data_IF_520225173547
#
_entry.id   IF_520225173547
#
_cell.length_a   1.000
_cell.length_b   1.000
_cell.length_c   1.000
_cell.angle_alpha   90.00
_cell.angle_beta   90.00
_cell.angle_gamma   90.00
#
_symmetry.space_group_name_H-M   'P 1'
#
loop_
_entity.id
_entity.type
_entity.pdbx_description
1 polymer ?
#
# COMPACT_ATOMS: atom_id res chain seq x y z
N UNK A 1 50.55 14.36 23.00
CA UNK A 1 49.15 15.07 22.56
C UNK A 1 48.77 15.15 21.97
N UNK A 2 48.97 14.67 20.69
CA UNK A 2 48.82 14.52 19.05
C UNK A 2 47.87 13.33 18.77
N UNK A 3 47.47 12.45 19.15
CA UNK A 3 46.85 11.52 18.91
C UNK A 3 45.41 11.26 18.76
N UNK A 4 44.85 11.97 20.25
CA UNK A 4 43.50 12.13 20.36
C UNK A 4 42.57 12.83 19.44
N UNK A 5 42.66 13.89 18.08
CA UNK A 5 42.55 14.66 17.29
C UNK A 5 42.10 13.82 15.91
N UNK A 6 42.96 12.73 15.83
CA UNK A 6 42.37 11.71 14.41
C UNK A 6 42.20 10.65 14.38
N UNK A 7 41.47 10.41 15.44
CA UNK A 7 40.71 8.80 15.26
C UNK A 7 39.64 9.11 14.81
N UNK A 8 38.66 9.97 15.11
CA UNK A 8 37.45 10.32 13.90
C UNK A 8 37.56 10.37 12.67
N UNK A 9 38.90 10.48 12.06
CA UNK A 9 38.89 10.24 10.68
C UNK A 9 39.18 8.89 10.04
N UNK A 10 39.64 7.56 11.15
CA UNK A 10 39.85 6.51 10.82
C UNK A 10 37.92 6.00 11.28
N UNK A 11 37.52 6.74 12.20
CA UNK A 11 36.30 5.74 12.07
C UNK A 11 35.75 6.39 10.72
N UNK A 12 35.29 7.48 10.47
CA UNK A 12 34.89 7.92 9.53
C UNK A 12 35.08 7.19 7.86
N UNK A 13 36.58 7.01 7.67
CA UNK A 13 37.19 6.48 6.49
C UNK A 13 36.32 4.92 6.49
N UNK A 14 36.11 4.08 7.99
CA UNK A 14 35.85 2.74 7.92
C UNK A 14 34.25 2.74 7.93
N UNK A 15 33.85 4.02 8.32
CA UNK A 15 32.43 3.61 8.14
C UNK A 15 31.54 3.98 6.71
N UNK A 16 32.57 4.56 5.92
CA UNK A 16 32.45 5.52 4.72
C UNK A 16 32.63 3.90 3.27
N UNK A 17 33.99 3.68 3.80
CA UNK A 17 34.51 1.93 3.43
C UNK A 17 33.47 1.46 3.32
N UNK A 18 32.57 0.77 4.54
CA UNK A 18 32.05 -0.38 4.77
C UNK A 18 30.61 0.22 4.07
N UNK A 19 30.22 1.57 4.08
CA UNK A 19 28.96 1.96 3.59
C UNK A 19 28.95 1.73 1.92
N UNK A 20 30.21 2.06 1.32
CA UNK A 20 30.28 2.04 -0.15
C UNK A 20 30.21 0.85 -0.47
N UNK A 21 31.35 -0.58 0.33
CA UNK A 21 30.79 -2.03 0.06
C UNK A 21 29.54 -2.66 0.38
N UNK A 22 28.51 -1.98 0.86
CA UNK A 22 27.46 -2.47 0.74
C UNK A 22 26.29 -2.74 -0.24
N UNK A 23 27.60 -1.44 -1.51
CA UNK A 23 26.91 -1.60 -2.82
C UNK A 23 27.78 -2.32 -4.05
N UNK A 24 29.16 -2.18 -3.72
CA UNK A 24 29.85 -2.69 -4.54
C UNK A 24 29.87 -4.31 -4.55
N UNK A 25 29.65 -4.92 -3.29
CA UNK A 25 29.80 -6.29 -3.04
C UNK A 25 29.25 -7.37 -3.57
N UNK A 26 27.73 -6.36 -4.53
CA UNK A 26 26.92 -6.82 -5.32
C UNK A 26 27.51 -6.93 -7.13
N UNK A 27 28.35 -6.66 -7.29
CA UNK A 27 29.60 -6.25 -8.53
C UNK A 27 30.53 -7.34 -8.02
N UNK A 28 30.78 -8.12 -7.00
CA UNK A 28 32.15 -8.28 -6.65
C UNK A 28 33.59 -7.40 -6.77
N UNK A 29 32.77 -6.48 -6.32
CA UNK A 29 34.25 -4.92 -6.14
C UNK A 29 33.81 -4.80 -5.00
N UNK A 30 35.63 -4.18 -4.13
CA UNK A 30 35.37 -4.22 -2.83
C UNK A 30 36.63 -3.21 -2.14
N UNK A 31 36.54 -1.73 -1.56
CA UNK A 31 37.00 -0.81 -1.27
C UNK A 31 37.81 -1.67 0.20
N UNK A 32 39.46 -1.94 0.12
CA UNK A 32 39.93 -2.15 1.65
C UNK A 32 40.83 -0.53 1.85
N UNK A 33 40.95 0.09 0.72
CA UNK A 33 41.63 1.47 1.16
C UNK A 33 41.14 2.59 0.29
N UNK A 34 40.13 3.04 1.12
CA UNK A 34 38.95 4.54 0.71
C UNK A 34 40.01 5.26 -0.19
N UNK A 35 41.40 5.60 0.27
CA UNK A 35 42.21 6.64 0.02
C UNK A 35 43.08 6.16 -1.11
N UNK A 36 43.12 4.87 -1.45
CA UNK A 36 43.96 4.07 -2.71
C UNK A 36 43.10 3.70 -3.83
N UNK A 37 41.77 2.80 -3.29
CA UNK A 37 41.43 2.18 -4.23
C UNK A 37 40.09 3.13 -5.29
N UNK A 38 39.71 4.24 -4.75
CA UNK A 38 39.28 5.14 -5.40
C UNK A 38 39.67 5.73 -6.34
N UNK A 39 41.14 6.01 -6.65
CA UNK A 39 42.36 6.55 -7.28
C UNK A 39 42.01 6.54 -8.67
N UNK A 40 41.93 5.83 -9.50
CA UNK A 40 41.92 4.99 -10.42
C UNK A 40 39.68 5.22 -10.98
N UNK A 41 39.46 5.76 -10.57
CA UNK A 41 37.63 6.01 -10.44
C UNK A 41 36.87 5.01 -10.66
N UNK A 42 37.49 3.63 -10.77
CA UNK A 42 36.65 2.06 -11.73
C UNK A 42 35.75 1.96 -10.25
N UNK A 43 35.99 2.24 -9.21
CA UNK A 43 35.20 1.60 -8.08
C UNK A 43 34.11 2.95 -7.45
N UNK A 44 34.52 4.41 -8.14
CA UNK A 44 33.12 5.51 -7.79
C UNK A 44 32.41 5.46 -9.19
N UNK A 45 32.94 4.78 -10.10
CA UNK A 45 31.97 4.98 -11.67
C UNK A 45 31.15 3.85 -10.63
N UNK A 46 31.14 3.06 -10.59
CA UNK A 46 30.73 1.79 -10.31
C UNK A 46 29.84 1.57 -8.81
N UNK A 47 30.29 2.45 -8.47
CA UNK A 47 29.28 2.73 -6.68
C UNK A 47 28.24 3.77 -7.40
N UNK A 48 28.30 4.64 -8.12
CA UNK A 48 26.89 5.82 -8.45
C UNK A 48 26.07 5.21 -9.61
N UNK A 49 26.70 4.14 -10.20
CA UNK A 49 25.81 3.48 -11.53
C UNK A 49 24.97 2.87 -10.26
N UNK A 50 25.29 2.17 -9.58
CA UNK A 50 24.70 1.18 -8.58
C UNK A 50 23.70 2.03 -7.88
N UNK A 51 23.91 3.38 -6.96
CA UNK A 51 23.36 3.78 -6.00
C UNK A 51 22.35 4.79 -6.97
N UNK A 52 22.51 5.33 -8.32
CA UNK A 52 21.51 6.19 -9.45
C UNK A 52 20.75 5.15 -9.98
N UNK A 53 21.22 3.71 -10.15
CA UNK A 53 20.99 3.48 -11.17
C UNK A 53 20.32 3.25 -12.40
N UNK A 54 21.57 3.91 -12.94
CA UNK A 54 21.75 4.86 -13.89
C UNK A 54 23.44 4.61 -14.55
N UNK A 55 23.72 4.16 -15.74
CA UNK A 55 24.82 4.42 -16.43
C UNK A 55 25.61 5.75 -16.28
N UNK A 56 26.63 5.76 -15.67
CA UNK A 56 27.78 7.00 -15.61
C UNK A 56 28.09 7.45 -16.83
N UNK A 57 28.82 6.56 -18.07
CA UNK A 57 29.01 7.15 -18.92
C UNK A 57 28.80 5.49 -20.18
N UNK A 58 29.05 5.91 -20.92
CA UNK A 58 28.69 4.99 -22.60
C UNK A 58 30.17 3.83 -22.12
N UNK A 59 31.29 4.49 -22.01
CA UNK A 59 32.86 3.71 -21.62
C UNK A 59 33.69 4.78 -21.44
N UNK A 60 34.21 3.71 -20.40
CA UNK A 60 35.15 4.04 -19.66
C UNK A 60 36.55 3.66 -19.35
N UNK A 61 37.59 4.08 -19.12
CA UNK A 61 39.15 2.81 -18.89
C UNK A 61 38.77 2.13 -17.72
N UNK A 62 38.57 0.71 -18.39
CA UNK A 62 38.40 -0.75 -17.78
C UNK A 62 39.61 -1.56 -16.71
N UNK A 63 40.96 -0.16 -17.06
CA UNK A 63 42.04 -1.17 -17.31
C UNK A 63 42.88 0.54 -16.83
N UNK A 64 43.26 1.58 -16.62
CA UNK A 64 43.32 2.66 -16.37
C UNK A 64 44.92 2.25 -15.57
N UNK A 65 46.04 2.02 -16.75
CA UNK A 65 47.55 2.18 -15.82
C UNK A 65 47.93 4.17 -15.59
N UNK A 66 47.66 4.56 -17.44
CA UNK A 66 48.11 5.61 -17.10
C UNK A 66 47.41 6.83 -15.98
N UNK A 67 48.20 7.95 -15.96
CA UNK A 67 47.44 9.02 -14.59
C UNK A 67 46.10 9.99 -15.70
N UNK A 68 46.17 10.04 -16.87
CA UNK A 68 45.16 10.72 -17.36
C UNK A 68 44.51 9.83 -17.77
N UNK A 69 44.65 8.34 -18.00
CA UNK A 69 43.22 7.49 -17.97
C UNK A 69 42.61 7.45 -17.10
N UNK A 70 43.00 7.54 -15.53
CA UNK A 70 42.32 7.48 -14.23
C UNK A 70 41.74 9.04 -13.90
N UNK A 71 42.39 9.77 -14.69
CA UNK A 71 41.88 11.60 -14.53
C UNK A 71 40.43 11.55 -15.26
N UNK A 72 40.54 11.07 -16.68
CA UNK A 72 39.58 10.94 -17.43
C UNK A 72 38.34 10.15 -16.88
N UNK A 73 38.32 8.61 -16.05
CA UNK A 73 37.81 7.80 -15.47
C UNK A 73 37.13 9.16 -14.18
N UNK A 74 37.40 9.41 -13.51
CA UNK A 74 37.18 10.70 -12.25
C UNK A 74 36.24 11.46 -12.95
N UNK A 75 36.52 12.05 -14.11
CA UNK A 75 36.00 13.24 -14.54
C UNK A 75 34.31 13.01 -14.78
N UNK A 76 34.40 11.79 -15.76
CA UNK A 76 33.17 11.29 -15.47
C UNK A 76 32.27 11.25 -14.58
N UNK A 77 32.76 10.53 -13.54
CA UNK A 77 31.95 10.27 -12.57
C UNK A 77 31.63 11.66 -11.97
N UNK A 78 32.83 12.52 -11.97
CA UNK A 78 31.94 14.16 -11.35
C UNK A 78 31.07 14.71 -12.65
N UNK A 79 31.12 14.69 -13.56
CA UNK A 79 30.02 15.08 -15.03
C UNK A 79 29.06 14.36 -14.34
N UNK A 80 28.69 13.28 -14.16
CA UNK A 80 27.62 12.70 -13.73
C UNK A 80 26.82 12.89 -12.45
N UNK A 81 27.79 13.41 -11.08
CA UNK A 81 27.26 13.76 -10.31
C UNK A 81 26.93 15.46 -10.19
N UNK A 82 27.45 15.96 -11.18
CA UNK A 82 26.78 17.52 -11.16
C UNK A 82 25.53 17.37 -12.61
N UNK A 83 25.45 16.41 -13.13
CA UNK A 83 24.18 15.86 -13.76
C UNK A 83 23.30 15.66 -12.91
N UNK A 84 23.05 15.00 -12.17
CA UNK A 84 22.85 14.46 -10.87
C UNK A 84 22.23 15.82 -9.80
N UNK A 85 22.34 16.88 -10.40
CA UNK A 85 23.04 18.20 -9.16
C UNK A 85 23.31 18.05 -7.89
N UNK A 86 24.68 16.84 -7.52
CA UNK A 86 24.95 16.67 -6.73
C UNK A 86 26.23 17.85 -6.91
N UNK A 87 26.06 18.83 -6.22
CA UNK A 87 27.53 20.18 -6.39
C UNK A 87 28.92 19.39 -5.44
N UNK A 88 30.10 19.48 -5.70
CA UNK A 88 30.85 19.05 -5.05
C UNK A 88 31.79 20.14 -4.94
N UNK A 89 31.71 21.40 -3.94
CA UNK A 89 32.52 22.55 -3.82
C UNK A 89 33.86 22.18 -3.59
N UNK A 90 35.02 22.91 -3.69
CA UNK A 90 36.58 22.41 -3.64
C UNK A 90 36.83 21.11 -3.53
N UNK A 91 36.51 20.16 -4.55
CA UNK A 91 36.71 19.24 -4.25
C UNK A 91 37.02 18.98 -6.20
N UNK A 92 38.23 18.32 -6.60
CA UNK A 92 38.45 18.17 -8.02
C UNK A 92 38.72 16.82 -8.14
N UNK A 93 38.88 15.96 -9.40
CA UNK A 93 39.49 14.74 -9.80
C UNK A 93 40.99 14.37 -9.75
N UNK A 94 41.25 15.53 -9.74
CA UNK A 94 42.82 15.68 -8.94
C UNK A 94 43.38 15.00 -7.49
N UNK A 95 42.03 15.79 -7.12
CA UNK A 95 42.39 15.54 -5.17
C UNK A 95 42.22 13.82 -5.12
N UNK A 96 41.09 13.83 -6.27
CA UNK A 96 40.81 12.35 -5.67
C UNK A 96 41.80 10.80 -6.20
N UNK A 97 42.29 11.60 -7.18
CA UNK A 97 43.83 10.53 -8.25
C UNK A 97 44.86 10.73 -6.81
N UNK A 98 44.97 12.12 -6.58
CA UNK A 98 46.16 11.94 -5.38
C UNK A 98 45.84 11.52 -4.21
N UNK A 99 44.66 10.73 -3.81
CA UNK A 99 44.52 10.38 -2.53
C UNK A 99 44.48 10.88 -1.41
N UNK A 100 43.85 12.55 -1.50
CA UNK A 100 43.87 13.65 -0.49
C UNK A 100 42.60 13.19 0.40
N UNK A 101 42.80 12.52 1.76
CA UNK A 101 42.02 11.84 2.34
C UNK A 101 41.12 12.85 3.10
N UNK A 102 41.20 13.71 3.18
CA UNK A 102 39.52 14.76 3.76
C UNK A 102 39.09 15.03 2.55
N UNK A 103 39.45 15.12 1.41
CA UNK A 103 39.08 15.35 -0.36
C UNK A 103 37.78 14.32 -0.45
N UNK A 104 38.74 12.88 -0.11
CA UNK A 104 38.48 11.39 -0.62
C UNK A 104 36.85 11.50 0.42
N UNK A 105 36.85 11.64 1.64
CA UNK A 105 36.06 11.89 3.12
C UNK A 105 35.03 12.88 2.39
N UNK A 106 35.47 14.03 2.32
CA UNK A 106 34.76 15.19 1.60
C UNK A 106 33.64 14.88 0.47
N UNK A 107 34.13 13.85 -0.60
CA UNK A 107 33.43 13.31 -1.68
C UNK A 107 32.55 12.39 -1.14
N UNK A 108 32.50 10.93 -0.24
CA UNK A 108 31.89 10.32 -0.23
C UNK A 108 30.62 10.63 0.90
N UNK A 109 31.29 11.90 2.11
CA UNK A 109 30.09 12.32 2.81
C UNK A 109 28.91 12.83 1.48
N UNK A 110 29.63 13.57 0.82
CA UNK A 110 29.11 14.56 -0.23
C UNK A 110 28.14 13.26 -1.28
N UNK A 111 28.31 12.38 -1.75
CA UNK A 111 27.46 10.94 -2.16
C UNK A 111 26.56 10.70 -1.13
N UNK A 112 26.88 10.29 0.11
CA UNK A 112 26.04 9.87 1.12
C UNK A 112 24.72 10.71 1.51
N UNK A 113 25.18 11.98 1.87
CA UNK A 113 24.45 12.92 2.14
C UNK A 113 23.30 13.42 0.72
N UNK A 114 23.09 12.82 -0.66
CA UNK A 114 22.71 13.52 -1.83
C UNK A 114 22.12 12.22 -1.75
N UNK A 115 22.69 10.41 -1.74
CA UNK A 115 21.99 10.13 -2.16
C UNK A 115 20.86 8.89 -1.26
N UNK A 116 21.27 8.90 0.05
CA UNK A 116 20.57 7.98 1.04
C UNK A 116 19.86 9.21 1.92
N UNK A 117 20.89 10.26 2.72
CA UNK A 117 20.26 11.14 3.71
C UNK A 117 18.95 11.87 3.19
N UNK A 118 19.72 12.71 2.04
CA UNK A 118 18.60 14.17 1.25
C UNK A 118 17.43 13.30 0.50
N UNK A 119 16.79 12.25 0.46
CA UNK A 119 15.86 11.05 -0.30
C UNK A 119 14.70 11.21 0.86
N UNK A 120 15.26 11.23 2.29
CA UNK A 120 14.47 11.33 3.59
C UNK A 120 13.67 12.70 3.65
N UNK A 121 12.15 12.27 3.47
CA UNK A 121 11.11 13.09 3.63
C UNK A 121 10.50 13.06 4.80
N UNK A 122 9.95 13.51 6.12
CA UNK A 122 9.16 13.35 6.70
C UNK A 122 8.49 14.36 7.18
N UNK A 123 7.26 14.59 6.61
CA UNK A 123 6.14 15.53 7.26
C UNK A 123 6.18 16.60 6.58
N UNK A 124 7.25 16.68 5.16
CA UNK A 124 7.60 17.82 4.52
C UNK A 124 8.80 18.41 5.14
N UNK A 125 9.58 17.61 5.67
CA UNK A 125 11.37 17.80 6.44
C UNK A 125 12.07 17.03 6.01
N UNK A 126 13.01 17.61 5.26
CA UNK A 126 13.95 16.80 4.34
C UNK A 126 15.38 16.10 4.51
N UNK A 127 15.65 15.60 4.06
CA UNK A 127 17.16 15.55 4.67
C UNK A 127 17.59 15.08 6.19
N UNK A 128 18.59 15.67 6.67
CA UNK A 128 18.96 15.23 8.37
C UNK A 128 18.13 15.53 9.09
N UNK A 129 17.83 16.76 8.46
CA UNK A 129 16.48 16.70 9.85
C UNK A 129 15.46 16.61 10.01
N UNK A 130 14.81 16.09 8.56
CA UNK A 130 13.54 14.59 8.58
C UNK A 130 14.07 13.80 8.71
N UNK A 131 15.04 12.97 9.07
CA UNK A 131 16.08 11.87 9.77
C UNK A 131 15.95 12.47 11.34
N UNK A 132 15.84 13.46 11.74
CA UNK A 132 16.27 13.99 13.33
C UNK A 132 14.87 13.91 13.69
N UNK A 133 14.20 14.32 13.16
CA UNK A 133 12.36 14.32 13.28
C UNK A 133 11.78 12.73 13.16
N UNK A 134 11.89 11.93 12.25
CA UNK A 134 12.18 10.47 12.64
C UNK A 134 11.73 9.84 13.60
N UNK A 135 13.54 9.95 14.23
CA UNK A 135 13.82 9.75 15.14
C UNK A 135 13.01 9.96 16.62
N UNK A 136 12.66 11.52 16.53
CA UNK A 136 12.06 11.78 17.47
C UNK A 136 10.47 11.42 17.59
N UNK A 137 10.06 11.57 16.29
CA UNK A 137 8.60 10.66 16.83
C UNK A 137 8.68 9.21 16.69
N UNK A 138 9.70 8.83 16.98
CA UNK A 138 9.84 7.14 16.71
C UNK A 138 10.06 6.83 18.29
N UNK A 139 10.65 7.67 19.23
CA UNK A 139 11.02 8.00 20.44
C UNK A 139 9.60 8.13 21.61
N UNK A 140 8.96 9.56 20.82
CA UNK A 140 8.03 9.70 21.66
C UNK A 140 7.67 8.98 23.09
N UNK A 141 7.31 7.46 22.71
CA UNK A 141 6.91 6.49 24.08
C UNK A 141 7.97 6.31 24.84
N UNK A 142 9.18 6.84 24.94
CA UNK A 142 10.63 6.34 25.62
C UNK A 142 11.33 8.06 26.24
N UNK A 143 10.82 8.68 27.17
CA UNK A 143 11.05 9.74 27.55
C UNK A 143 12.42 9.96 28.15
N UNK A 144 12.74 8.70 28.79
CA UNK A 144 14.31 9.00 29.58
C UNK A 144 15.02 8.83 28.36
N UNK A 145 14.64 8.21 26.88
CA UNK A 145 15.59 8.91 26.03
C UNK A 145 15.61 10.45 24.98
N UNK A 146 16.79 10.83 24.95
CA UNK A 146 16.31 12.23 24.20
C UNK A 146 17.39 12.22 22.81
N UNK A 147 16.95 12.45 21.81
CA UNK A 147 17.73 12.44 20.56
C UNK A 147 18.15 14.08 20.37
N UNK A 148 18.85 14.80 20.37
CA UNK A 148 19.05 16.37 19.94
C UNK A 148 20.07 16.44 18.79
N UNK A 149 21.20 15.38 18.19
CA UNK A 149 21.97 15.38 17.32
C UNK A 149 22.19 14.00 17.17
N UNK A 150 23.46 13.99 15.85
CA UNK A 150 23.81 12.09 15.30
C UNK A 150 25.11 12.65 16.24
N UNK A 151 25.59 12.90 17.17
CA UNK A 151 26.68 12.37 17.70
C UNK A 151 26.21 12.00 19.01
N UNK A 152 26.56 13.08 20.30
CA UNK A 152 26.61 12.48 21.72
C UNK A 152 24.95 12.10 22.41
N UNK A 153 24.09 12.40 21.41
CA UNK A 153 22.95 11.56 22.09
C UNK A 153 22.69 10.17 21.67
N UNK A 154 23.96 9.54 21.02
CA UNK A 154 23.97 8.23 20.71
C UNK A 154 24.82 7.15 21.61
N UNK A 155 25.63 8.23 22.36
CA UNK A 155 27.00 7.48 23.33
C UNK A 155 26.61 6.43 23.99
N UNK A 156 25.39 6.49 24.64
CA UNK A 156 24.78 5.33 25.59
C UNK A 156 24.52 3.93 25.00
N UNK A 157 24.15 4.07 23.56
CA UNK A 157 23.55 2.89 23.14
C UNK A 157 21.67 2.98 23.01
N UNK A 158 21.31 3.63 23.92
CA UNK A 158 19.42 3.55 24.51
C UNK A 158 18.59 4.03 23.50
N UNK A 159 19.10 5.09 22.52
CA UNK A 159 18.69 5.60 21.04
C UNK A 159 18.45 4.51 20.35
N UNK A 160 19.43 3.60 19.77
CA UNK A 160 19.55 2.70 19.08
C UNK A 160 18.90 1.58 19.55
N UNK A 161 18.65 1.20 20.88
CA UNK A 161 18.17 -0.03 21.49
C UNK A 161 16.41 0.29 21.30
N UNK A 162 16.06 1.29 21.79
CA UNK A 162 14.73 2.21 21.98
C UNK A 162 13.86 2.01 20.13
N UNK A 163 14.93 2.79 19.42
CA UNK A 163 14.08 2.65 17.87
C UNK A 163 13.97 1.26 17.53
N UNK A 164 14.73 0.12 17.26
CA UNK A 164 14.59 -1.64 17.48
C UNK A 164 13.36 -1.79 18.29
N UNK A 165 13.48 -1.56 19.79
CA UNK A 165 11.98 -1.79 20.04
C UNK A 165 11.09 -1.50 20.25
N UNK A 166 10.86 -0.25 19.47
CA UNK A 166 9.90 0.85 18.46
C UNK A 166 9.36 -0.58 17.92
N UNK A 167 10.00 -1.03 16.93
CA UNK A 167 9.39 -1.75 15.68
C UNK A 167 8.98 -2.82 15.68
N UNK A 168 10.21 -3.47 16.77
CA UNK A 168 9.98 -5.25 17.33
C UNK A 168 10.11 -5.47 19.03
N UNK A 169 9.33 -4.86 20.03
CA UNK A 169 9.02 -5.05 20.74
C UNK A 169 10.18 -6.34 21.56
N UNK A 170 9.69 -7.33 21.14
CA UNK A 170 10.11 -8.75 21.53
C UNK A 170 11.58 -8.77 21.53
N UNK A 171 12.32 -8.06 20.69
CA UNK A 171 13.59 -8.13 20.37
C UNK A 171 14.28 -7.71 21.58
N UNK A 172 14.21 -6.76 22.70
CA UNK A 172 14.66 -6.13 23.34
C UNK A 172 13.78 -5.70 24.55
N UNK A 173 14.44 -6.84 26.05
CA UNK A 173 13.62 -6.31 27.20
C UNK A 173 14.25 -4.68 27.18
N UNK A 174 13.61 -3.55 26.51
CA UNK A 174 13.98 -2.40 27.26
C UNK A 174 14.37 -2.11 28.93
N UNK A 175 13.34 -2.20 29.00
CA UNK A 175 13.57 -1.53 30.84
C UNK A 175 14.57 -2.33 31.72
N UNK A 176 14.91 -3.67 31.45
CA UNK A 176 16.27 -3.73 32.04
C UNK A 176 17.44 -3.55 31.97
N UNK A 177 17.14 -2.49 30.35
CA UNK A 177 18.77 -1.78 30.16
C UNK A 177 19.41 -0.46 30.85
N UNK A 178 20.21 -0.14 31.07
CA UNK A 178 21.26 0.96 31.94
C UNK A 178 22.25 1.66 31.04
N UNK A 179 21.58 2.91 30.63
CA UNK A 179 22.30 3.73 30.41
C UNK A 179 24.12 3.78 30.76
N UNK A 180 24.23 3.38 31.90
CA UNK A 180 25.76 3.48 32.13
C UNK A 180 26.22 2.02 31.35
N UNK A 181 25.90 1.39 30.77
CA UNK A 181 26.55 0.35 30.15
C UNK A 181 26.01 0.04 28.59
N UNK A 182 26.67 1.13 28.12
CA UNK A 182 27.03 1.58 26.70
C UNK A 182 27.77 0.82 26.01
N UNK A 183 28.74 -0.23 25.76
CA UNK A 183 28.90 -1.20 25.15
C UNK A 183 28.23 -2.23 24.99
N UNK A 184 27.44 -3.01 25.92
CA UNK A 184 26.52 -3.54 25.76
C UNK A 184 25.29 -3.35 25.22
N UNK A 185 24.58 -1.78 25.41
CA UNK A 185 23.68 -1.55 24.87
C UNK A 185 23.88 -1.46 23.24
N UNK A 186 25.30 -0.45 23.00
CA UNK A 186 25.38 -0.42 21.40
C UNK A 186 25.63 -1.60 20.46
N UNK A 187 26.18 -3.00 21.75
CA UNK A 187 26.53 -3.67 20.61
C UNK A 187 25.32 -4.90 20.89
N UNK A 188 24.38 -4.92 21.95
CA UNK A 188 22.91 -5.26 21.35
C UNK A 188 22.21 -5.06 20.42
N UNK A 189 22.37 -3.64 20.12
CA UNK A 189 21.60 -3.25 19.23
C UNK A 189 22.20 -3.28 17.85
N UNK A 190 23.80 -3.28 17.75
CA UNK A 190 24.10 -3.80 16.32
C UNK A 190 23.89 -5.09 15.84
N UNK A 191 23.68 -5.83 16.63
CA UNK A 191 23.64 -7.81 16.75
C UNK A 191 22.61 -7.51 16.29
N UNK A 192 21.60 -6.88 16.56
CA UNK A 192 20.29 -6.99 16.36
C UNK A 192 19.96 -7.12 15.00
N UNK A 193 20.65 -5.35 14.76
CA UNK A 193 19.96 -5.03 13.34
C UNK A 193 20.72 -5.94 12.36
N UNK A 194 22.13 -5.85 12.67
CA UNK A 194 22.64 -7.17 11.53
C UNK A 194 21.77 -8.45 11.09
N UNK A 195 21.66 -9.55 12.50
CA UNK A 195 21.17 -10.62 12.51
C UNK A 195 19.85 -10.73 11.97
N UNK A 196 18.76 -9.54 12.46
CA UNK A 196 17.23 -9.59 12.66
C UNK A 196 16.55 -8.68 11.43
N UNK A 197 17.45 -7.68 10.71
CA UNK A 197 17.48 -6.52 9.92
C UNK A 197 17.88 -6.50 8.78
N UNK A 198 19.31 -7.17 8.57
CA UNK A 198 19.95 -7.09 8.01
C UNK A 198 20.73 -5.96 7.29
N UNK A 199 20.59 -5.19 8.34
CA UNK A 199 21.63 -4.02 8.18
C UNK A 199 22.72 -4.44 8.69
N UNK A 200 23.58 -3.98 7.67
CA UNK A 200 25.07 -3.87 7.61
C UNK A 200 25.97 -2.78 8.98
N UNK A 201 26.41 -3.49 9.50
CA UNK A 201 27.10 -2.69 10.41
C UNK A 201 28.53 -2.18 10.03
N UNK A 202 27.75 -0.57 10.32
CA UNK A 202 28.49 0.31 9.58
C UNK A 202 29.89 1.19 10.68
N UNK A 203 29.25 0.71 11.99
CA UNK A 203 30.47 1.01 13.03
C UNK A 203 30.71 0.48 13.50
N UNK A 204 31.97 0.23 14.19
CA UNK A 204 32.47 -0.65 15.82
C UNK A 204 31.26 0.55 16.69
N UNK A 205 31.27 -0.86 17.97
CA UNK A 205 30.84 -0.67 19.38
C UNK A 205 31.30 0.32 19.77
N UNK A 206 32.76 0.09 20.33
CA UNK A 206 34.16 1.09 20.43
C UNK A 206 34.06 2.50 19.93
N UNK A 207 33.84 2.83 18.63
CA UNK A 207 33.46 4.10 18.07
C UNK A 207 32.40 4.70 18.63
N UNK A 208 31.69 4.12 19.36
CA UNK A 208 30.29 5.04 19.78
C UNK A 208 30.04 4.97 21.03
N UNK A 209 30.26 3.52 21.73
CA UNK A 209 30.14 3.50 22.87
C UNK A 209 31.29 4.14 24.26
N UNK A 210 30.54 4.90 24.45
CA UNK A 210 30.85 5.97 25.90
C UNK A 210 31.72 7.17 25.33
N UNK A 211 32.15 7.16 24.14
CA UNK A 211 32.74 8.01 23.28
C UNK A 211 32.24 9.59 23.47
N UNK A 212 33.17 10.46 24.02
CA UNK A 212 33.16 11.82 24.66
C UNK A 212 32.15 12.34 23.08
N UNK A 213 32.85 12.42 21.82
CA UNK A 213 31.68 12.89 20.51
C UNK A 213 32.08 12.15 19.52
N UNK A 214 31.08 11.21 19.29
CA UNK A 214 31.43 10.40 18.11
C UNK A 214 31.18 10.87 17.12
N UNK A 215 31.96 10.37 15.63
CA UNK A 215 31.78 11.07 14.33
C UNK A 215 29.88 11.33 14.07
N UNK A 216 29.80 12.71 13.87
CA UNK A 216 28.57 13.02 13.60
C UNK A 216 27.87 11.89 11.80
N UNK A 217 28.84 12.28 10.90
CA UNK A 217 28.63 11.80 9.51
C UNK A 217 28.24 10.73 9.95
N UNK A 218 29.26 9.63 10.55
CA UNK A 218 29.10 8.13 10.24
C UNK A 218 27.80 7.82 11.29
N UNK A 219 27.60 8.74 12.45
CA UNK A 219 26.28 7.97 13.10
C UNK A 219 25.18 8.46 12.14
N UNK A 220 25.16 9.55 11.61
CA UNK A 220 24.12 10.10 10.39
C UNK A 220 24.12 8.33 9.32
N UNK A 221 24.91 8.57 8.82
CA UNK A 221 24.93 7.55 7.55
C UNK A 221 24.21 5.83 8.08
N UNK A 222 24.46 5.48 9.27
CA UNK A 222 24.25 3.93 10.07
C UNK A 222 22.69 4.55 10.39
N UNK A 223 22.11 5.87 11.34
CA UNK A 223 20.66 6.04 11.53
C UNK A 223 20.21 5.66 10.21
N UNK A 224 20.13 6.39 9.09
CA UNK A 224 19.80 6.39 7.30
C UNK A 224 19.60 5.19 7.43
N UNK A 225 20.27 4.35 7.52
CA UNK A 225 20.28 2.91 7.32
C UNK A 225 18.79 2.31 8.27
N UNK A 226 18.68 2.50 9.09
CA UNK A 226 17.68 2.20 10.09
C UNK A 226 16.32 3.05 9.46
N UNK A 227 16.30 4.16 9.34
CA UNK A 227 15.17 5.05 8.79
C UNK A 227 14.80 4.00 7.65
N UNK A 228 15.87 3.78 7.14
CA UNK A 228 15.13 3.09 5.52
C UNK A 228 14.72 1.35 5.54
N UNK A 229 15.12 0.46 6.59
CA UNK A 229 14.71 -0.25 6.58
C UNK A 229 13.09 -0.27 7.35
N UNK A 230 13.46 0.26 8.85
CA UNK A 230 12.26 0.47 9.61
C UNK A 230 10.92 1.13 9.27
N UNK A 231 10.96 2.73 8.52
CA UNK A 231 10.23 3.31 7.59
C UNK A 231 9.50 2.58 6.38
N UNK A 232 10.38 2.08 5.50
CA UNK A 232 9.84 1.15 4.31
C UNK A 232 9.27 -0.15 4.91
N UNK A 233 9.44 -0.29 5.98
CA UNK A 233 8.53 -1.32 6.99
C UNK A 233 7.06 -1.00 7.07
N UNK A 234 6.65 0.24 7.83
CA UNK A 234 5.81 0.77 7.75
C UNK A 234 5.10 0.50 6.66
N UNK A 235 5.34 1.33 5.43
CA UNK A 235 4.89 1.75 3.98
C UNK A 235 4.89 0.34 3.33
N UNK A 236 5.44 -0.67 3.14
CA UNK A 236 5.08 -2.15 2.98
C UNK A 236 3.90 -2.45 3.91
N UNK A 237 3.50 -2.41 5.27
CA UNK A 237 2.06 -2.92 6.02
C UNK A 237 1.26 -2.07 5.45
N UNK A 238 1.45 -0.64 5.21
CA UNK A 238 0.16 0.24 4.93
C UNK A 238 -0.42 -0.17 3.41
N UNK A 239 0.87 -0.42 2.44
CA UNK A 239 0.54 -0.50 1.22
C UNK A 239 -0.50 -2.13 0.88
N UNK A 240 0.59 -3.02 2.10
CA UNK A 240 -0.69 -4.67 1.95
C UNK A 240 -2.18 -4.24 2.44
N UNK A 241 -2.01 -3.25 3.62
CA UNK A 241 -3.42 -3.09 4.25
C UNK A 241 -4.40 -2.34 3.46
N UNK A 242 -3.89 -1.64 2.40
CA UNK A 242 -4.76 -1.16 1.29
C UNK A 242 -5.08 -2.07 0.21
N UNK A 243 -4.10 -2.84 -0.46
CA UNK A 243 -3.96 -3.63 -0.86
C UNK A 243 -5.80 -4.80 -0.90
N UNK A 244 -5.79 -5.21 0.67
CA UNK A 244 -6.62 -6.08 1.23
C UNK A 244 -7.66 -5.15 1.53
N UNK A 245 -7.54 -4.24 1.63
CA UNK A 245 -8.99 -3.41 1.37
C UNK A 245 -9.88 -3.50 0.33
N UNK A 246 -9.16 -2.56 -0.62
CA UNK A 246 -9.33 -2.59 -1.95
C UNK A 246 -9.91 -4.20 -2.60
N UNK A 247 -9.36 -5.29 -2.51
CA UNK A 247 -9.50 -6.90 -2.73
C UNK A 247 -10.91 -6.92 -1.69
N UNK A 248 -11.15 -6.46 -0.69
CA UNK A 248 -12.47 -6.98 0.16
C UNK A 248 -13.76 -6.50 -0.63
N UNK A 249 -13.27 -5.55 -0.80
CA UNK A 249 -14.45 -4.28 -2.13
C UNK A 249 -14.61 -4.94 -3.07
N UNK A 250 -13.58 -5.56 -4.19
CA UNK A 250 -14.11 -5.77 -4.99
C UNK A 250 -14.57 -7.23 -4.78
N UNK A 251 -14.43 -7.99 -3.95
CA UNK A 251 -15.17 -9.10 -3.71
C UNK A 251 -16.38 -9.32 -3.56
N UNK A 252 -17.02 -8.61 -2.48
CA UNK A 252 -18.19 -7.87 -1.82
C UNK A 252 -18.77 -6.83 -3.27
N UNK A 253 -18.50 -6.92 -4.55
CA UNK A 253 -19.07 -5.90 -5.44
C UNK A 253 -19.58 -7.75 -6.19
N UNK A 254 -18.43 -8.43 -6.60
CA UNK A 254 -18.93 -9.91 -6.92
C UNK A 254 -19.74 -10.34 -6.56
N UNK A 255 -19.71 -10.31 -5.31
CA UNK A 255 -20.90 -11.18 -4.47
C UNK A 255 -22.65 -10.65 -4.83
N UNK A 256 -22.53 -9.08 -4.69
CA UNK A 256 -23.57 -8.37 -5.24
C UNK A 256 -24.19 -8.64 -6.32
N UNK A 257 -22.51 -8.84 -7.26
CA UNK A 257 -23.36 -8.94 -8.88
C UNK A 257 -24.01 -10.35 -8.88
N UNK A 258 -23.42 -11.43 -8.49
CA UNK A 258 -23.90 -12.29 -7.83
C UNK A 258 -25.28 -13.13 -7.92
N UNK A 259 -25.43 -12.09 -6.17
CA UNK A 259 -26.75 -12.20 -6.04
C UNK A 259 -27.80 -11.57 -6.85
N UNK A 260 -27.47 -9.99 -7.01
CA UNK A 260 -28.87 -9.22 -8.23
C UNK A 260 -28.80 -10.25 -9.05
N UNK A 261 -27.81 -11.06 -10.01
CA UNK A 261 -28.21 -11.11 -11.66
C UNK A 261 -29.22 -12.39 -11.53
N UNK A 262 -28.56 -13.46 -10.35
CA UNK A 262 -29.50 -14.31 -9.83
C UNK A 262 -31.10 -14.15 -9.87
N UNK A 263 -30.87 -12.99 -9.04
CA UNK A 263 -32.69 -12.97 -8.10
C UNK A 263 -33.59 -12.56 -9.04
N UNK A 264 -32.90 -11.12 -10.25
CA UNK A 264 -33.26 -10.36 -11.07
C UNK A 264 -33.30 -11.07 -12.19
N UNK A 265 -33.14 -12.00 -12.75
CA UNK A 265 -33.43 -13.08 -14.43
C UNK A 265 -34.39 -14.02 -13.75
N UNK A 266 -34.42 -14.82 -12.53
CA UNK A 266 -35.57 -15.39 -12.33
C UNK A 266 -37.05 -14.42 -11.84
N UNK A 267 -37.12 -13.50 -11.53
CA UNK A 267 -37.90 -12.73 -11.07
C UNK A 267 -38.74 -11.79 -12.52
N UNK A 268 -37.65 -11.54 -13.45
CA UNK A 268 -37.98 -11.06 -14.75
C UNK A 268 -38.72 -12.06 -15.41
N UNK A 269 -38.22 -13.55 -15.53
CA UNK A 269 -38.73 -14.28 -16.18
C UNK A 269 -40.18 -14.62 -15.54
N UNK A 270 -40.35 -14.94 -14.60
CA UNK A 270 -41.43 -14.97 -13.82
C UNK A 270 -42.43 -13.66 -14.24
N UNK A 271 -42.17 -12.40 -14.03
CA UNK A 271 -43.12 -11.07 -14.50
C UNK A 271 -43.38 -11.53 -16.06
N UNK A 272 -42.51 -11.83 -16.63
CA UNK A 272 -43.08 -11.95 -18.19
C UNK A 272 -44.11 -13.18 -18.39
N UNK A 273 -43.75 -14.04 -17.66
CA UNK A 273 -44.81 -15.38 -17.44
C UNK A 273 -46.36 -14.39 -16.97
N UNK A 274 -46.20 -13.59 -15.94
CA UNK A 274 -47.50 -13.41 -15.75
C UNK A 274 -48.02 -12.38 -16.70
N UNK A 275 -47.69 -11.48 -17.19
CA UNK A 275 -48.04 -10.59 -18.10
C UNK A 275 -48.50 -11.61 -19.71
N UNK A 276 -47.60 -12.68 -19.85
CA UNK A 276 -48.16 -13.74 -21.15
C UNK A 276 -49.59 -14.27 -20.28
N UNK A 277 -49.93 -14.67 -19.17
CA UNK A 277 -50.99 -15.62 -18.92
C UNK A 277 -52.01 -14.16 -18.64
N UNK A 278 -51.95 -13.34 -18.19
CA UNK A 278 -53.29 -12.20 -18.03
C UNK A 278 -53.39 -11.97 -19.48
N UNK A 279 -52.69 -11.83 -20.40
CA UNK A 279 -52.87 -11.48 -21.91
C UNK A 279 -53.55 -13.01 -22.88
N UNK A 280 -53.57 -14.19 -22.61
CA UNK A 280 -53.95 -15.18 -23.05
C UNK A 280 -55.20 -15.66 -22.27
N UNK A 281 -55.40 -15.31 -21.39
CA UNK A 281 -56.72 -15.89 -20.26
C UNK A 281 -58.35 -15.82 -20.90
N UNK A 282 -58.46 -17.38 -21.42
CA UNK A 282 -59.69 -16.50 -22.16
C UNK A 282 -60.86 -16.54 -20.79
N UNK A 283 -62.22 -15.83 -20.89
CA UNK A 283 -63.01 -15.61 -20.28
C UNK A 283 -64.54 -16.83 -20.09
N UNK A 284 -64.07 -17.69 -19.03
CA UNK A 284 -65.25 -18.73 -19.19
C UNK A 284 -66.69 -18.00 -19.12
N UNK A 285 -67.16 -18.72 -19.58
CA UNK A 285 -68.69 -18.98 -20.15
C UNK A 285 -69.97 -19.85 -19.25
N UNK A 286 -69.12 -20.64 -18.33
CA UNK A 286 -69.83 -21.67 -17.43
C UNK A 286 -69.33 -21.35 -15.70
N UNK A 287 -70.85 -21.56 -15.34
CA UNK A 287 -70.70 -21.07 -13.68
C UNK A 287 -69.34 -21.96 -12.94
N UNK A 288 -69.11 -23.17 -12.93
CA UNK A 288 -68.20 -23.70 -12.49
C UNK A 288 -66.53 -23.51 -13.17
N UNK A 289 -66.56 -23.11 -14.16
CA UNK A 289 -65.58 -22.37 -14.85
C UNK A 289 -64.95 -21.07 -14.26
N UNK A 290 -65.81 -20.39 -14.01
CA UNK A 290 -65.65 -18.91 -13.53
C UNK A 290 -65.56 -19.18 -11.83
N UNK A 291 -66.17 -20.02 -10.99
CA UNK A 291 -65.70 -20.76 -10.38
C UNK A 291 -64.09 -20.51 -9.77
N UNK A 292 -63.69 -21.51 -10.53
CA UNK A 292 -62.38 -22.34 -10.30
C UNK A 292 -61.85 -20.95 -10.73
N UNK A 293 -61.58 -20.65 -12.03
CA UNK A 293 -60.90 -19.39 -11.88
C UNK A 293 -60.46 -18.20 -11.52
N UNK A 294 -61.83 -18.42 -10.49
CA UNK A 294 -61.60 -17.03 -9.83
C UNK A 294 -60.92 -17.71 -8.01
N UNK A 295 -60.91 -18.80 -7.64
CA UNK A 295 -60.76 -19.70 -7.03
C UNK A 295 -58.74 -19.41 -7.12
N UNK A 296 -58.23 -19.89 -8.40
CA UNK A 296 -56.84 -19.73 -9.04
C UNK A 296 -56.47 -18.01 -8.70
N UNK A 297 -57.08 -17.74 -9.20
CA UNK A 297 -56.78 -16.23 -8.92
C UNK A 297 -56.67 -15.92 -7.60
N UNK A 298 -57.50 -16.03 -6.64
CA UNK A 298 -57.32 -16.00 -5.04
C UNK A 298 -55.98 -16.48 -4.27
N UNK A 299 -56.20 -17.63 -5.07
CA UNK A 299 -55.01 -18.18 -4.45
C UNK A 299 -53.50 -17.93 -4.69
N UNK A 300 -53.47 -17.70 -6.25
CA UNK A 300 -52.38 -16.72 -6.75
C UNK A 300 -52.01 -15.57 -6.10
N UNK A 301 -52.94 -14.46 -5.80
CA UNK A 301 -52.17 -13.37 -4.75
C UNK A 301 -52.65 -13.70 -3.50
N UNK A 302 -52.87 -14.79 -2.76
CA UNK A 302 -52.79 -15.35 -1.40
C UNK A 302 -51.32 -15.51 -1.19
N UNK A 303 -50.63 -17.07 -2.27
CA UNK A 303 -49.86 -17.67 -1.76
C UNK A 303 -48.59 -17.17 -2.89
N UNK A 304 -48.94 -17.05 -3.67
CA UNK A 304 -47.91 -16.99 -5.12
C UNK A 304 -47.10 -15.30 -5.48
N UNK A 305 -48.21 -14.21 -5.13
CA UNK A 305 -47.34 -12.94 -5.38
C UNK A 305 -46.41 -12.54 -4.66
N UNK A 306 -47.17 -12.46 -3.15
CA UNK A 306 -46.34 -12.42 -2.18
C UNK A 306 -44.65 -12.39 -1.61
N UNK A 307 -44.17 -13.73 -1.78
CA UNK A 307 -42.85 -14.01 -1.97
C UNK A 307 -42.52 -13.19 -3.47
N UNK A 308 -43.07 -12.88 -4.40
CA UNK A 308 -42.20 -12.45 -5.40
C UNK A 308 -42.44 -11.07 -5.47
N UNK A 309 -43.14 -10.48 -4.59
CA UNK A 309 -43.02 -8.95 -4.09
C UNK A 309 -42.01 -8.72 -3.22
N UNK A 310 -41.76 -9.88 -2.61
CA UNK A 310 -40.51 -9.67 -1.21
C UNK A 310 -39.31 -10.15 -1.90
N UNK A 311 -39.42 -10.73 -3.14
CA UNK A 311 -38.34 -10.98 -4.14
C UNK A 311 -37.84 -9.44 -4.89
N UNK A 312 -38.76 -8.73 -5.13
CA UNK A 312 -38.33 -7.90 -5.98
C UNK A 312 -37.99 -6.33 -5.07
N UNK A 313 -38.27 -6.51 -3.84
CA UNK A 313 -37.87 -5.43 -2.84
C UNK A 313 -36.51 -5.93 -2.85
N UNK A 314 -36.16 -7.16 -2.73
CA UNK A 314 -34.47 -7.97 -2.17
C UNK A 314 -34.01 -7.22 -3.31
N UNK A 315 -33.94 -7.34 -4.52
CA UNK A 315 -33.47 -6.98 -5.75
C UNK A 315 -33.43 -5.64 -5.78
N UNK A 316 -34.21 -4.87 -5.53
CA UNK A 316 -33.83 -2.98 -5.94
C UNK A 316 -32.74 -3.05 -4.61
N UNK A 317 -33.09 -3.47 -2.79
CA UNK A 317 -32.19 -3.35 -2.31
C UNK A 317 -30.53 -3.95 -2.50
N UNK A 318 -30.76 -5.10 -2.91
CA UNK A 318 -29.17 -5.66 -3.52
C UNK A 318 -28.64 -4.24 -4.73
N UNK A 319 -29.33 -3.98 -5.50
CA UNK A 319 -28.96 -3.29 -6.65
C UNK A 319 -28.32 -1.51 -5.75
N UNK A 320 -29.33 -1.08 -5.10
CA UNK A 320 -28.93 -0.11 -3.89
C UNK A 320 -27.57 -0.18 -3.25
N UNK A 321 -27.62 -1.62 -2.70
CA UNK A 321 -26.10 -1.49 -1.43
C UNK A 321 -25.21 -1.35 -3.02
N UNK A 322 -25.04 -2.41 -4.17
CA UNK A 322 -24.16 -2.31 -4.60
C UNK A 322 -23.89 -1.08 -5.82
N UNK A 323 -24.57 -0.64 -5.83
CA UNK A 323 -24.83 0.59 -6.84
C UNK A 323 -23.91 2.47 -5.44
N UNK A 324 -24.24 2.02 -4.20
CA UNK A 324 -23.99 3.35 -3.16
C UNK A 324 -22.68 2.61 -2.85
N UNK A 325 -22.05 1.28 -2.88
CA UNK A 325 -20.69 0.48 -2.99
C UNK A 325 -20.45 1.37 -3.63
N UNK A 326 -19.90 0.93 -4.98
CA UNK A 326 -19.33 1.79 -5.66
C UNK A 326 -18.83 2.81 -6.24
N UNK A 327 -20.14 4.12 -5.82
CA UNK A 327 -19.49 5.55 -5.73
C UNK A 327 -18.77 5.73 -4.59
N UNK A 328 -19.28 5.17 -3.43
CA UNK A 328 -18.58 5.53 -2.14
C UNK A 328 -17.20 5.09 -2.45
N UNK A 329 -16.56 3.91 -3.07
CA UNK A 329 -15.24 3.67 -3.29
C UNK A 329 -14.67 3.87 -4.91
N UNK A 330 -15.27 5.29 -5.10
CA UNK A 330 -14.74 5.63 -7.27
C UNK A 330 -14.78 4.71 -7.64
N UNK A 331 -15.82 3.97 -7.66
CA UNK A 331 -15.66 2.62 -9.00
C UNK A 331 -17.04 3.40 -9.59
N UNK A 332 -16.61 2.24 -10.96
CA UNK A 332 -17.38 2.68 -12.26
C UNK A 332 -19.05 1.67 -11.17
N UNK A 333 -20.12 2.60 -11.40
CA UNK A 333 -21.24 2.07 -11.40
C UNK A 333 -21.47 1.26 -12.30
N UNK A 334 -22.40 -0.29 -11.76
CA UNK A 334 -22.20 -1.82 -12.20
C UNK A 334 -23.83 -1.74 -13.19
N UNK A 335 -23.46 -2.06 -14.71
CA UNK A 335 -24.52 -2.35 -15.78
C UNK A 335 -25.49 -3.76 -14.87
N UNK A 336 -26.55 -3.14 -14.40
CA UNK A 336 -27.68 -3.87 -14.19
C UNK A 336 -28.40 -4.54 -15.23
N UNK A 337 -28.08 -6.19 -15.47
CA UNK A 337 -28.61 -6.56 -16.38
C UNK A 337 -29.55 -7.89 -15.53
N UNK A 338 -31.55 -7.92 -15.82
CA UNK A 338 -32.06 -6.46 -16.66
C UNK A 338 -31.78 -5.16 -15.45
N UNK A 339 -32.25 -4.33 -16.79
CA UNK A 339 -32.21 -2.88 -15.63
C UNK A 339 -32.98 -2.64 -14.34
N UNK A 340 -33.48 -2.14 -13.47
CA UNK A 340 -34.17 -2.11 -12.41
C UNK A 340 -35.69 -1.45 -12.91
N UNK A 341 -35.88 -0.62 -13.62
CA UNK A 341 -36.72 0.16 -14.44
C UNK A 341 -37.23 -0.69 -15.44
N UNK A 342 -36.79 -2.02 -15.45
CA UNK A 342 -37.59 -2.75 -16.77
C UNK A 342 -38.15 -3.56 -15.70
N UNK A 343 -37.94 -4.06 -14.81
CA UNK A 343 -38.34 -4.70 -13.62
C UNK A 343 -39.90 -4.08 -12.96
N UNK A 344 -39.37 -2.64 -12.68
CA UNK A 344 -40.36 -1.36 -12.23
C UNK A 344 -41.78 -1.21 -13.10
N UNK A 345 -41.43 -1.46 -14.70
CA UNK A 345 -42.29 -0.97 -15.45
C UNK A 345 -43.34 -2.40 -15.34
N UNK A 346 -42.31 -3.79 -15.82
CA UNK A 346 -42.97 -4.99 -15.63
C UNK A 346 -44.46 -5.12 -14.46
N UNK A 347 -43.35 -5.17 -13.47
CA UNK A 347 -44.39 -5.07 -12.16
C UNK A 347 -45.75 -4.16 -12.34
N UNK A 348 -45.54 -2.57 -12.76
CA UNK A 348 -46.63 -1.71 -12.88
C UNK A 348 -47.83 -2.57 -13.98
N UNK A 349 -46.93 -2.92 -14.69
CA UNK A 349 -48.02 -3.16 -15.87
C UNK A 349 -49.20 -4.48 -15.49
N UNK A 350 -48.60 -5.23 -14.15
CA UNK A 350 -49.22 -6.68 -14.21
C UNK A 350 -50.51 -5.93 -13.02
N UNK A 351 -50.83 -4.77 -12.51
CA UNK A 351 -51.67 -4.30 -11.70
C UNK A 351 -52.84 -3.92 -11.64
N UNK A 352 -53.33 -3.27 -13.46
CA UNK A 352 -54.32 -2.76 -13.74
C UNK A 352 -55.09 -4.15 -14.41
N UNK A 353 -54.48 -5.24 -14.93
CA UNK A 353 -55.02 -5.86 -16.02
C UNK A 353 -55.17 -7.37 -14.53
N UNK A 354 -54.77 -7.35 -13.91
CA UNK A 354 -54.96 -8.75 -12.40
C UNK A 354 -56.24 -7.80 -12.03
N UNK A 355 -56.21 -6.20 -11.60
CA UNK A 355 -57.68 -6.23 -11.12
C UNK A 355 -59.04 -6.07 -11.86
N UNK A 356 -58.99 -5.84 -13.20
CA UNK A 356 -59.82 -6.09 -14.03
C UNK A 356 -60.52 -7.01 -14.16
N UNK A 357 -59.46 -8.46 -14.33
CA UNK A 357 -59.71 -9.87 -14.45
C UNK A 357 -60.50 -10.08 -13.34
N UNK A 358 -60.00 -9.89 -12.18
CA UNK A 358 -60.84 -10.38 -11.02
C UNK A 358 -62.69 -9.54 -10.87
N UNK A 359 -62.18 -8.26 -10.90
CA UNK A 359 -64.08 -7.76 -11.10
C UNK A 359 -64.26 -8.51 -12.25
N UNK A 360 -64.10 -9.01 -13.57
CA UNK A 360 -64.72 -9.55 -14.58
C UNK A 360 -65.57 -10.87 -13.95
N UNK A 361 -64.46 -11.35 -13.54
CA UNK A 361 -64.93 -12.79 -13.06
C UNK A 361 -66.18 -12.56 -12.14
N UNK A 362 -65.86 -11.74 -11.41
CA UNK A 362 -67.12 -11.23 -10.15
C UNK A 362 -68.62 -10.93 -10.49
N UNK A 363 -68.20 -9.44 -11.95
CA UNK A 363 -69.09 -9.65 -12.79
C UNK A 363 -70.51 -10.66 -13.55
N UNK A 364 -69.60 -11.52 -13.82
CA UNK A 364 -69.60 -13.08 -14.81
C UNK A 364 -70.58 -13.34 -13.68
N UNK A 365 -70.17 -14.19 -12.57
CA UNK A 365 -70.48 -15.01 -11.77
C UNK A 365 -71.83 -14.41 -11.39
N UNK A 366 -71.69 -13.14 -11.04
CA UNK A 366 -73.09 -12.48 -10.43
C UNK A 366 -74.25 -12.35 -10.97
N UNK A 367 -74.34 -12.49 -12.88
CA UNK A 367 -74.85 -12.33 -13.68
C UNK A 367 -75.49 -13.58 -14.22
N UNK A 368 -74.47 -14.79 -14.83
CA UNK A 368 -75.01 -15.54 -14.91
C UNK A 368 -75.72 -16.76 -13.56
N UNK A 369 -75.27 -16.15 -12.41
CA UNK A 369 -76.22 -17.08 -11.35
C UNK A 369 -77.80 -16.08 -11.39
N UNK A 370 -77.40 -14.81 -11.41
CA UNK A 370 -79.42 -14.66 -11.80
C UNK A 370 -79.75 -14.72 -12.43
N UNK A 371 -79.09 -15.48 -14.21
CA UNK A 371 -79.71 -15.87 -15.02
C UNK A 371 -80.21 -17.42 -15.01
N UNK A 372 -79.42 -18.10 -14.34
CA UNK A 372 -79.99 -19.26 -14.00
C UNK A 372 -80.75 -19.72 -12.88
N UNK A 373 -81.00 -18.63 -11.86
CA UNK A 373 -82.07 -18.78 -11.24
C UNK A 373 -83.76 -17.97 -11.78
N UNK A 374 -83.74 -17.28 -12.79
CA UNK A 374 -84.50 -16.64 -13.51
C UNK A 374 -84.97 -18.19 -14.63
N UNK A 375 -84.12 -18.71 -15.52
CA UNK A 375 -84.53 -19.62 -16.03
C UNK A 375 -85.17 -21.19 -15.13
N UNK A 376 -84.59 -21.43 -13.94
CA UNK A 376 -85.21 -21.94 -13.16
C UNK A 376 -86.68 -21.45 -12.69
N UNK A 377 -86.85 -20.37 -12.70
CA UNK A 377 -88.14 -19.97 -11.92
C UNK A 377 -88.99 -20.11 -13.79
N UNK A 378 -88.85 -19.60 -14.45
CA UNK A 378 -89.52 -19.69 -15.60
C UNK A 378 -89.88 -21.26 -16.23
N UNK A 379 -88.89 -21.69 -16.30
CA UNK A 379 -88.95 -23.73 -16.80
C UNK A 379 -89.88 -24.37 -15.46
N UNK A 380 -90.14 -23.99 -13.88
CA UNK A 380 -90.39 -24.27 -13.55
C UNK A 380 -92.43 -23.77 -13.16
N UNK A 381 -92.71 -23.01 -14.13
CA UNK A 381 -94.10 -22.76 -14.38
C UNK A 381 -94.15 -22.87 -15.82
#
# INVERSE_FOLDING_TARGET
MAGYNEEWIDVQKNTFTRWANTYLSRKRMTIEDLYEDLKDGIRLISLLQIICHEKVCRKFNKKPRMRIQKMENLNFAFAFMQKKNVNVTNIGSSDILDGNNKLVLGLMWTLIKAFQVAEIDVEGVSGKDGLLLWVNRSLADYPTVQVKNFSCSWVDGMAFCALIHRYAPTLIDFNSLNPKDSQTNVKLAFDIAREKFRIPQLLEVENVAGQAKPDEKSITTYVSLLFKEFASGVQKKKAVTTISKALNIAQRHQELAIEFNKNASGLLEWLQQQTERLQTLSQPRHIPDIKEALARHLDYKKNEKPPREAQFVAVEGCAGRWVASCKNNGRAVPNLNPPIEKLQALKAQLDEPETAFELKLRQNLESYQKTEIFLTKVIAT
#
